data_IF_984084670213
#
_entry.id   IF_984084670213
#
_cell.length_a   1.000
_cell.length_b   1.000
_cell.length_c   1.000
_cell.angle_alpha   90.00
_cell.angle_beta   90.00
_cell.angle_gamma   90.00
#
_symmetry.space_group_name_H-M   'P 1'
#
loop_
_entity.id
_entity.type
_entity.pdbx_description
1 polymer ?
#
# COMPACT_ATOMS: atom_id res chain seq x y z
N UNK A 1 -6.33 21.15 14.07
CA UNK A 1 -5.74 20.47 14.63
C UNK A 1 -5.02 19.32 13.57
N UNK A 2 -4.10 18.90 13.57
CA UNK A 2 -2.89 18.05 12.76
C UNK A 2 -3.98 16.67 12.38
N UNK A 3 -4.83 16.45 11.51
CA UNK A 3 -5.39 15.26 11.43
C UNK A 3 -4.06 14.35 11.30
N UNK A 4 -3.15 13.66 11.96
CA UNK A 4 -2.63 12.90 11.51
C UNK A 4 -2.98 10.95 11.15
N UNK A 5 -3.10 11.13 9.56
CA UNK A 5 -3.80 9.63 9.25
C UNK A 5 -3.17 8.63 9.92
N UNK A 6 -3.38 8.08 10.57
CA UNK A 6 -2.42 6.62 10.39
C UNK A 6 -2.35 6.32 9.09
N UNK A 7 -0.82 5.80 8.86
CA UNK A 7 -0.02 5.04 7.49
C UNK A 7 0.18 3.93 7.63
N UNK A 8 -0.11 3.29 6.00
CA UNK A 8 0.71 1.83 5.98
C UNK A 8 1.49 2.04 4.86
N UNK A 9 2.62 1.41 4.94
CA UNK A 9 3.51 1.45 3.89
C UNK A 9 3.66 -0.20 3.40
N UNK A 10 3.64 0.14 1.97
CA UNK A 10 3.27 -1.07 1.52
C UNK A 10 4.43 -1.42 0.53
N UNK A 11 5.40 -2.58 0.41
CA UNK A 11 6.59 -2.81 -0.57
C UNK A 11 6.46 -2.86 -1.61
N UNK A 12 6.57 -2.71 -2.55
CA UNK A 12 6.89 -3.24 -3.84
C UNK A 12 7.87 -3.49 -4.25
N UNK A 13 7.95 -4.74 -4.28
CA UNK A 13 9.12 -6.07 -3.77
C UNK A 13 9.08 -6.48 -6.07
N UNK A 14 10.53 -7.63 -5.97
CA UNK A 14 10.23 -8.17 -7.79
C UNK A 14 9.44 -9.38 -7.94
N UNK A 15 9.36 -9.97 -8.66
CA UNK A 15 8.72 -11.11 -9.30
C UNK A 15 7.41 -11.59 -9.25
N UNK A 16 7.00 -12.35 -8.57
CA UNK A 16 5.47 -12.78 -8.16
C UNK A 16 4.98 -12.13 -7.09
N UNK A 17 5.75 -11.63 -5.92
CA UNK A 17 5.08 -10.98 -5.13
C UNK A 17 4.83 -9.26 -5.65
N UNK A 18 5.50 -9.04 -7.01
CA UNK A 18 4.77 -8.13 -7.51
C UNK A 18 4.21 -7.87 -8.50
N UNK A 19 3.37 -8.88 -8.93
CA UNK A 19 2.59 -9.26 -9.34
C UNK A 19 1.26 -9.30 -9.29
N UNK A 20 1.29 -10.00 -7.46
CA UNK A 20 0.26 -10.37 -7.01
C UNK A 20 -0.23 -9.01 -6.38
N UNK A 21 0.60 -8.02 -6.32
CA UNK A 21 0.55 -6.48 -5.42
C UNK A 21 -0.27 -6.00 -7.04
N UNK A 22 -0.49 -5.90 -8.03
CA UNK A 22 -1.38 -5.29 -8.93
C UNK A 22 -2.44 -5.60 -8.65
N UNK A 23 -2.68 -7.03 -8.41
CA UNK A 23 -4.35 -7.39 -7.77
C UNK A 23 -4.65 -7.06 -6.25
N UNK A 24 -3.69 -7.27 -5.60
CA UNK A 24 -4.33 -6.81 -4.06
C UNK A 24 -4.03 -5.53 -3.59
N UNK A 25 -3.25 -4.80 -4.29
CA UNK A 25 -3.85 -3.52 -3.61
C UNK A 25 -4.72 -2.68 -3.53
N UNK A 26 -4.94 -2.80 -4.73
CA UNK A 26 -6.21 -1.74 -5.03
C UNK A 26 -7.66 -2.21 -4.09
N UNK A 27 -7.35 -3.42 -3.77
CA UNK A 27 -8.63 -4.17 -2.84
C UNK A 27 -7.81 -3.28 -1.65
N UNK A 28 -6.79 -3.75 -1.04
CA UNK A 28 -6.36 -2.97 0.65
C UNK A 28 -6.65 -1.35 0.49
N UNK A 29 -6.71 -0.67 -0.48
CA UNK A 29 -6.70 0.65 -0.47
C UNK A 29 -8.38 0.89 -0.19
N UNK A 30 -9.43 0.17 -1.08
CA UNK A 30 -11.03 0.45 -0.74
C UNK A 30 -11.29 0.09 0.27
N UNK A 31 -10.73 -0.89 1.48
CA UNK A 31 -11.25 -1.64 2.36
C UNK A 31 -10.07 -0.30 3.44
N UNK A 32 -9.15 0.40 3.31
CA UNK A 32 -8.85 0.99 4.27
C UNK A 32 -9.28 2.11 4.12
N UNK A 33 -9.90 2.78 3.57
CA UNK A 33 -10.63 4.38 3.09
C UNK A 33 -11.75 4.40 4.16
N UNK A 34 -12.02 3.10 4.58
CA UNK A 34 -13.53 3.08 5.31
C UNK A 34 -12.86 3.44 6.93
N UNK A 35 -11.61 2.92 7.18
CA UNK A 35 -11.17 3.39 8.32
C UNK A 35 -10.05 4.76 8.56
N UNK A 36 -9.92 5.18 7.50
CA UNK A 36 -9.02 6.54 7.36
C UNK A 36 -7.87 6.37 7.46
N UNK A 37 -7.31 5.03 7.11
CA UNK A 37 -5.52 5.02 7.01
C UNK A 37 -5.73 4.83 5.85
N UNK A 38 -4.08 5.40 5.16
CA UNK A 38 -3.35 5.80 4.04
C UNK A 38 -2.59 4.79 3.86
N UNK A 39 -2.54 4.17 2.42
CA UNK A 39 -1.18 3.23 1.88
C UNK A 39 -0.59 3.93 1.24
N UNK A 40 0.63 4.19 1.63
CA UNK A 40 1.93 4.72 0.80
C UNK A 40 2.70 3.30 0.37
N UNK A 41 2.59 3.53 -1.05
CA UNK A 41 4.14 2.71 -1.55
C UNK A 41 5.37 2.65 -1.23
N UNK A 42 6.38 1.90 -1.24
CA UNK A 42 8.11 2.36 -1.75
C UNK A 42 8.58 1.25 -2.04
N UNK A 43 8.80 1.63 -3.08
CA UNK A 43 9.80 0.41 -4.32
C UNK A 43 10.99 0.51 -3.05
N UNK A 44 11.11 -1.24 -2.95
CA UNK A 44 12.65 -1.59 -2.21
C UNK A 44 12.77 -2.89 -3.60
N UNK A 45 12.65 -2.49 -5.02
CA UNK A 45 13.24 -3.54 -5.53
C UNK A 45 14.44 -3.54 -6.35
N UNK A 46 14.88 -4.50 -6.88
CA UNK A 46 16.38 -4.52 -7.26
C UNK A 46 16.75 -3.81 -8.44
N UNK A 47 15.33 -3.36 -9.48
CA UNK A 47 15.41 -2.58 -10.31
C UNK A 47 16.11 -1.42 -10.83
#
# INVERSE_FOLDING_TARGET
>A
MTDQKSKIIYTITDEAPALATYSLLPIINTFTEAAGVEVETRDISLA
#
